data_IF_299388520270
#
_entry.id   IF_299388520270
#
_cell.length_a   1.000
_cell.length_b   1.000
_cell.length_c   1.000
_cell.angle_alpha   90.00
_cell.angle_beta   90.00
_cell.angle_gamma   90.00
#
_symmetry.space_group_name_H-M   'P 1'
#
loop_
_entity.id
_entity.type
_entity.pdbx_description
1 polymer ?
#
# COMPACT_ATOMS: atom_id res chain seq x y z
N UNK A 1 -10.71 3.17 -4.85
CA UNK A 1 -9.64 2.24 -4.37
C UNK A 1 -9.02 3.24 -3.59
N UNK A 2 -8.26 2.63 -2.00
CA UNK A 2 -7.37 3.62 -1.51
C UNK A 2 -5.95 2.66 -1.15
N UNK A 3 -4.89 3.03 -1.15
CA UNK A 3 -3.55 2.45 -0.62
C UNK A 3 -2.31 3.35 0.21
N UNK A 4 -1.45 2.61 0.33
CA UNK A 4 -0.48 3.39 1.73
C UNK A 4 0.45 2.21 1.69
N UNK A 5 1.41 2.43 2.69
CA UNK A 5 2.55 1.83 3.01
C UNK A 5 2.39 1.76 4.52
N UNK A 6 2.50 0.84 5.28
CA UNK A 6 2.89 0.36 6.39
C UNK A 6 3.84 1.03 6.60
N UNK A 7 4.39 1.00 8.07
CA UNK A 7 5.58 1.55 9.15
C UNK A 7 6.75 0.16 8.76
N UNK A 8 7.66 0.84 8.04
CA UNK A 8 7.99 -0.37 7.68
C UNK A 8 8.36 -1.87 9.17
N UNK A 9 8.92 -2.55 8.79
CA UNK A 9 8.62 -3.73 9.50
C UNK A 9 10.28 -4.09 9.62
N UNK A 10 10.72 -4.12 10.95
CA UNK A 10 12.25 -4.95 10.91
C UNK A 10 12.26 -6.58 10.99
N UNK A 11 13.11 -7.02 10.38
CA UNK A 11 13.32 -8.48 10.79
C UNK A 11 14.81 -8.81 10.33
N UNK A 12 14.91 -10.16 11.02
CA UNK A 12 14.19 -10.57 12.19
C UNK A 12 13.69 -9.86 13.68
N UNK A 13 12.81 -10.56 13.66
CA UNK A 13 12.39 -9.97 15.06
C UNK A 13 12.15 -11.42 15.87
N UNK A 14 13.36 -11.03 16.69
CA UNK A 14 14.38 -11.92 17.89
C UNK A 14 14.47 -11.46 19.12
N UNK A 15 14.01 -12.21 20.54
CA UNK A 15 13.82 -11.34 21.52
C UNK A 15 15.11 -12.08 21.61
N UNK A 16 16.60 -11.87 21.05
CA UNK A 16 18.18 -11.80 21.41
C UNK A 16 18.84 -10.76 21.26
N UNK A 17 19.92 -10.56 22.39
CA UNK A 17 20.74 -9.37 22.28
C UNK A 17 21.61 -8.93 21.09
N UNK A 18 21.84 -10.07 20.53
CA UNK A 18 22.84 -10.13 18.63
C UNK A 18 22.12 -9.04 18.13
N UNK A 19 21.05 -9.57 18.08
CA UNK A 19 20.07 -8.71 17.10
C UNK A 19 19.95 -6.89 17.44
N UNK A 20 20.05 -6.92 18.42
CA UNK A 20 20.08 -5.26 18.97
C UNK A 20 21.49 -4.76 18.02
N UNK A 21 22.48 -5.43 17.97
CA UNK A 21 24.20 -4.81 17.65
C UNK A 21 24.14 -5.32 15.64
N UNK A 22 22.78 -6.30 15.52
CA UNK A 22 23.09 -6.74 14.12
C UNK A 22 21.91 -5.65 12.79
N UNK A 23 22.70 -5.51 11.91
CA UNK A 23 21.34 -4.61 10.87
C UNK A 23 20.09 -5.32 10.72
N UNK A 24 18.96 -4.82 11.00
CA UNK A 24 17.88 -5.44 10.66
C UNK A 24 17.44 -5.28 9.21
N UNK A 25 16.71 -6.13 9.07
CA UNK A 25 16.79 -6.10 7.17
C UNK A 25 15.06 -4.81 7.46
N UNK A 26 14.86 -4.39 6.47
CA UNK A 26 13.35 -3.68 6.38
C UNK A 26 12.55 -4.56 5.12
N UNK A 27 11.36 -4.88 5.65
CA UNK A 27 10.33 -5.46 5.03
C UNK A 27 9.24 -4.46 5.21
N UNK A 28 9.12 -3.90 3.59
CA UNK A 28 8.54 -3.10 3.05
C UNK A 28 6.78 -3.79 3.04
N UNK A 29 5.51 -3.20 3.45
CA UNK A 29 4.32 -3.80 3.37
C UNK A 29 3.46 -2.91 2.78
N UNK A 30 3.10 -2.55 1.42
CA UNK A 30 2.47 -2.00 0.98
C UNK A 30 0.92 -2.58 0.45
N UNK A 31 -0.09 -1.68 0.87
CA UNK A 31 -1.59 -2.45 0.48
C UNK A 31 -2.58 -1.20 -0.11
N UNK A 32 -3.10 -2.41 -0.70
CA UNK A 32 -4.25 -1.74 -1.90
C UNK A 32 -5.93 -2.06 -1.34
N UNK A 33 -6.34 -1.45 -1.25
CA UNK A 33 -7.88 -2.45 -0.79
C UNK A 33 -8.80 -1.25 -1.86
N UNK A 34 -9.88 -1.71 -2.31
CA UNK A 34 -10.60 -1.56 -3.81
C UNK A 34 -11.93 -1.61 -2.73
N UNK A 35 -12.52 -0.87 -2.48
CA UNK A 35 -14.13 -0.72 -1.68
C UNK A 35 -14.48 0.89 -1.07
N UNK A 36 -15.49 1.27 -0.48
CA UNK A 36 -15.81 2.50 0.60
C UNK A 36 -14.85 1.95 1.95
N UNK A 37 -15.42 2.95 3.06
CA UNK A 37 -14.76 2.81 4.14
C UNK A 37 -15.24 1.75 5.07
N UNK A 38 -16.36 1.61 4.34
CA UNK A 38 -17.51 0.73 5.43
C UNK A 38 -17.41 -0.68 4.55
N UNK A 39 -17.06 -1.01 3.73
CA UNK A 39 -16.82 -2.03 3.50
C UNK A 39 -15.26 -3.03 4.28
N UNK A 40 -16.22 -4.37 4.23
CA UNK A 40 -15.53 -5.77 4.89
C UNK A 40 -14.26 -5.71 4.83
N UNK A 41 -13.28 -6.21 5.14
CA UNK A 41 -12.18 -6.82 4.45
C UNK A 41 -11.78 -7.78 4.14
N UNK A 42 -11.72 -8.31 3.10
CA UNK A 42 -11.76 -9.32 2.31
C UNK A 42 -10.64 -9.81 1.63
N UNK A 43 -9.75 -10.96 0.93
CA UNK A 43 -9.09 -11.64 0.29
C UNK A 43 -9.41 -10.86 -1.27
N UNK A 44 -10.26 -10.47 -1.73
CA UNK A 44 -11.13 -9.94 -3.23
C UNK A 44 -10.45 -8.73 -3.31
N UNK A 45 -10.57 -8.55 -1.97
CA UNK A 45 -10.83 -6.61 -1.85
C UNK A 45 -9.28 -6.40 -1.01
N UNK A 46 -8.67 -6.57 -0.71
CA UNK A 46 -7.43 -6.57 -0.16
C UNK A 46 -6.15 -6.94 -1.22
N UNK A 47 -4.95 -6.00 -1.15
CA UNK A 47 -3.76 -6.65 -1.92
C UNK A 47 -2.85 -6.42 -1.17
N UNK A 48 -2.01 -6.91 -1.11
CA UNK A 48 -0.74 -6.57 -0.06
C UNK A 48 0.58 -6.88 -1.36
N UNK A 49 1.19 -5.73 -0.96
CA UNK A 49 2.78 -6.31 -1.90
C UNK A 49 3.52 -6.36 -0.93
N UNK A 50 4.95 -7.26 -0.65
CA UNK A 50 5.59 -7.56 0.70
C UNK A 50 7.02 -7.49 -0.07
N UNK A 51 7.87 -6.42 0.14
CA UNK A 51 9.46 -7.23 -0.67
C UNK A 51 10.21 -6.64 0.83
N UNK A 52 11.49 -7.08 0.28
CA UNK A 52 12.45 -6.80 1.39
C UNK A 52 13.56 -5.35 1.09
N UNK A 53 14.32 -4.61 1.68
CA UNK A 53 15.16 -3.57 1.16
C UNK A 53 16.26 -4.18 0.51
N UNK A 54 16.91 -5.15 0.33
CA UNK A 54 17.42 -5.91 -0.46
C UNK A 54 16.73 -6.49 -2.40
N UNK A 55 15.75 -6.39 -2.33
CA UNK A 55 14.78 -7.03 -3.39
C UNK A 55 14.80 -5.38 -3.79
N UNK A 56 14.20 -4.53 -3.80
CA UNK A 56 13.48 -3.49 -4.25
C UNK A 56 13.74 -2.24 -2.91
N UNK A 57 13.63 -0.75 -3.36
CA UNK A 57 13.84 0.41 -2.40
C UNK A 57 12.47 0.46 -2.65
N UNK A 58 11.90 0.89 -1.18
CA UNK A 58 10.54 1.56 -0.91
C UNK A 58 10.32 3.05 -1.80
N UNK A 59 10.61 2.69 -3.20
CA UNK A 59 10.18 4.41 -3.79
C UNK A 59 8.69 4.17 -4.53
N UNK A 60 8.78 5.55 -5.21
CA UNK A 60 7.51 6.27 -6.09
C UNK A 60 7.52 4.72 -7.53
N UNK A 61 8.43 3.68 -7.97
CA UNK A 61 8.03 3.02 -9.11
C UNK A 61 7.48 1.83 -8.60
N UNK A 62 8.09 1.26 -7.73
CA UNK A 62 7.52 0.23 -7.10
C UNK A 62 5.77 0.19 -6.53
N UNK A 63 5.81 1.44 -5.78
CA UNK A 63 4.39 1.94 -5.45
C UNK A 63 3.35 1.92 -6.53
N UNK A 64 3.90 2.55 -8.07
CA UNK A 64 3.21 2.72 -9.09
C UNK A 64 2.91 1.20 -9.95
N UNK A 65 3.87 0.84 -9.46
CA UNK A 65 3.55 -0.58 -10.24
C UNK A 65 2.73 -1.60 -9.66
N UNK A 66 2.80 -1.41 -8.47
CA UNK A 66 1.72 -2.58 -7.18
C UNK A 66 -0.14 -1.98 -7.78
N UNK A 67 -0.24 -0.62 -7.88
CA UNK A 67 -1.19 0.04 -8.08
C UNK A 67 -1.57 0.01 -9.54
N UNK A 68 -0.49 -0.13 -10.32
CA UNK A 68 -0.74 -0.26 -12.15
C UNK A 68 -1.53 -1.69 -11.80
N UNK A 69 -0.82 -2.83 -10.89
CA UNK A 69 -1.22 -4.19 -11.13
C UNK A 69 -2.60 -4.09 -10.52
N UNK A 70 -2.56 -3.40 -9.46
CA UNK A 70 -4.06 -3.56 -8.71
C UNK A 70 -5.00 -3.03 -9.86
N UNK A 71 -5.15 -1.76 -10.22
CA UNK A 71 -5.91 -1.73 -11.34
C UNK A 71 -6.20 -2.44 -12.63
N UNK A 72 -5.33 -2.88 -13.59
CA UNK A 72 -5.70 -4.14 -14.30
C UNK A 72 -5.86 -5.38 -13.74
N UNK A 73 -6.04 -5.75 -12.35
CA UNK A 73 -6.91 -6.93 -12.06
C UNK A 73 -7.81 -6.50 -11.04
N UNK A 74 -8.56 -5.16 -11.66
CA UNK A 74 -9.80 -4.46 -10.72
C UNK A 74 -10.84 -5.22 -11.98
N UNK A 75 -11.94 -5.15 -11.50
CA UNK A 75 -13.35 -5.62 -12.11
C UNK A 75 -13.62 -4.11 -12.50
N UNK A 76 -13.49 -3.98 -13.88
CA UNK A 76 -14.03 -2.38 -13.94
C UNK A 76 -15.00 -2.47 -14.68
N UNK A 77 -15.65 -3.23 -15.37
CA UNK A 77 -16.39 -3.09 -15.90
C UNK A 77 -18.14 -2.50 -15.95
N UNK A 78 -18.29 -1.15 -16.66
CA UNK A 78 -19.54 -0.31 -16.26
C UNK A 78 -18.79 0.72 -15.36
N UNK A 79 -17.79 1.01 -15.09
CA UNK A 79 -17.16 2.33 -13.69
C UNK A 79 -16.81 2.96 -14.96
N UNK A 80 -17.44 4.45 -14.99
CA UNK A 80 -17.04 5.53 -15.92
C UNK A 80 -15.89 6.23 -15.26
N UNK A 81 -15.93 6.56 -13.44
CA UNK A 81 -15.59 7.27 -12.44
C UNK A 81 -14.58 6.09 -11.80
N UNK A 82 -13.25 6.42 -11.34
CA UNK A 82 -12.19 6.10 -10.33
C UNK A 82 -11.45 6.74 -9.80
N UNK A 83 -11.79 6.63 -8.39
CA UNK A 83 -11.37 7.05 -7.43
C UNK A 83 -9.99 6.48 -6.38
N UNK A 84 -8.51 7.09 -6.61
CA UNK A 84 -7.51 6.44 -5.71
C UNK A 84 -7.54 7.29 -4.57
N UNK A 85 -7.23 7.02 -3.85
CA UNK A 85 -7.06 7.52 -2.07
C UNK A 85 -5.74 7.10 -2.04
N UNK A 86 -4.69 8.33 -1.45
CA UNK A 86 -3.56 7.99 -1.02
C UNK A 86 -3.10 8.97 0.09
N UNK A 87 -2.12 8.61 0.64
CA UNK A 87 -1.10 9.59 1.37
C UNK A 87 -1.03 10.64 0.64
N UNK A 88 -0.57 12.16 1.37
CA UNK A 88 0.24 13.49 0.41
C UNK A 88 1.91 12.41 0.37
N UNK A 89 2.54 11.70 0.42
CA UNK A 89 3.87 11.82 0.22
C UNK A 89 4.44 11.73 -0.77
N UNK A 90 5.56 12.06 -1.10
CA UNK A 90 5.82 12.99 -2.16
C UNK A 90 7.10 12.04 -2.96
N UNK A 91 7.43 11.30 -1.70
CA UNK A 91 8.51 10.26 -2.26
C UNK A 91 7.75 8.88 -2.84
N UNK A 92 6.51 8.43 -2.74
CA UNK A 92 5.85 7.42 -2.40
C UNK A 92 4.54 7.32 -3.67
N UNK A 93 3.20 8.64 -3.19
CA UNK A 93 2.47 8.60 -3.68
C UNK A 93 2.13 9.92 -4.47
N UNK A 94 2.88 11.20 -3.93
CA UNK A 94 2.29 12.60 -4.87
C UNK A 94 3.83 12.78 -5.21
N UNK A 95 3.54 12.49 -6.70
CA UNK A 95 4.54 12.59 -7.61
C UNK A 95 4.59 12.17 -8.89
N UNK A 96 5.40 12.70 -9.96
CA UNK A 96 4.86 12.80 -11.53
C UNK A 96 4.70 11.12 -11.85
N UNK A 97 5.88 10.21 -11.09
CA UNK A 97 5.64 8.88 -11.32
C UNK A 97 4.41 8.14 -11.21
N UNK A 98 3.39 8.24 -10.23
CA UNK A 98 1.89 8.53 -10.09
C UNK A 98 1.64 9.03 -10.87
N UNK A 99 1.64 9.79 -11.72
CA UNK A 99 0.29 10.62 -12.24
C UNK A 99 0.95 9.81 -13.75
N UNK A 100 2.12 9.77 -13.71
CA UNK A 100 2.15 9.17 -15.51
C UNK A 100 1.76 8.11 -15.58
N UNK A 101 1.90 6.69 -14.45
CA UNK A 101 1.38 5.48 -14.41
C UNK A 101 -0.36 5.75 -14.47
N UNK A 102 -0.98 6.68 -14.04
CA UNK A 102 -2.17 7.04 -14.06
C UNK A 102 -2.78 7.16 -15.25
N UNK A 103 -2.08 8.13 -16.17
CA UNK A 103 -2.04 8.51 -17.41
C UNK A 103 -2.54 6.76 -18.45
N UNK A 104 -1.00 6.75 -18.14
CA UNK A 104 -0.93 5.36 -18.65
C UNK A 104 -1.81 4.22 -18.25
N UNK A 105 -2.12 4.12 -17.61
CA UNK A 105 -3.17 3.23 -17.30
C UNK A 105 -4.92 3.87 -17.34
N UNK A 106 -4.75 4.72 -17.89
CA UNK A 106 -6.38 5.01 -18.18
C UNK A 106 -7.11 4.41 -19.25
N UNK A 107 -8.10 3.70 -19.43
CA UNK A 107 -8.42 2.95 -20.42
C UNK A 107 -9.38 3.54 -21.00
N UNK A 108 -9.85 3.22 -21.69
CA UNK A 108 -10.88 3.85 -23.21
C UNK A 108 -12.11 3.94 -22.70
N UNK A 109 -12.21 2.72 -21.57
CA UNK A 109 -13.83 2.56 -20.82
C UNK A 109 -14.15 3.71 -19.42
N UNK A 110 -12.81 4.44 -18.90
CA UNK A 110 -13.25 4.98 -17.83
C UNK A 110 -13.03 6.21 -17.92
N UNK A 111 -13.88 7.39 -18.01
CA UNK A 111 -14.03 8.66 -18.44
C UNK A 111 -12.96 9.78 -17.25
N UNK A 112 -13.09 9.42 -16.28
CA UNK A 112 -12.65 10.17 -15.26
C UNK A 112 -11.83 9.44 -13.75
N UNK A 113 -10.49 9.68 -13.78
CA UNK A 113 -9.69 9.03 -12.84
C UNK A 113 -9.41 9.97 -11.62
N UNK A 114 -9.50 10.61 -10.49
CA UNK A 114 -8.96 11.30 -9.57
C UNK A 114 -8.56 10.68 -8.40
N UNK A 115 -7.29 11.36 -8.26
CA UNK A 115 -6.18 11.06 -7.45
C UNK A 115 -5.78 12.09 -6.26
N UNK A 116 -6.80 11.82 -5.71
CA UNK A 116 -7.49 12.20 -3.90
C UNK A 116 -6.16 12.11 -2.81
N UNK A 117 -5.95 13.34 -2.11
CA UNK A 117 -4.66 13.05 -1.22
C UNK A 117 -5.88 14.02 0.38
N UNK A 118 -6.16 13.46 1.40
CA UNK A 118 -6.16 14.05 2.32
C UNK A 118 -5.78 14.59 2.89
N UNK A 119 -6.71 15.93 3.99
CA UNK A 119 -5.39 16.52 4.21
C UNK A 119 -5.18 15.84 5.89
N UNK A 120 -4.19 16.80 5.99
CA UNK A 120 -3.30 15.75 6.98
C UNK A 120 -4.17 16.25 8.33
N UNK A 121 -4.29 14.32 8.96
CA UNK A 121 -5.14 14.29 10.44
C UNK A 121 -6.48 13.62 10.21
N UNK A 122 -6.88 13.72 8.93
CA UNK A 122 -7.90 13.25 8.46
C UNK A 122 -7.34 11.81 7.65
N UNK A 123 -5.95 11.59 7.84
CA UNK A 123 -5.80 10.56 7.15
C UNK A 123 -5.82 9.02 6.86
N UNK A 124 -6.87 8.81 7.75
CA UNK A 124 -7.37 7.34 8.22
C UNK A 124 -8.09 7.09 6.99
N UNK A 125 -7.25 5.64 6.29
CA UNK A 125 -7.76 5.31 4.87
C UNK A 125 -7.92 3.32 5.09
N UNK A 126 -8.78 3.07 4.22
CA UNK A 126 -9.08 0.84 4.60
C UNK A 126 -7.49 0.48 4.77
N UNK A 127 -6.63 0.97 4.34
CA UNK A 127 -5.44 -0.34 4.03
C UNK A 127 -4.79 -0.32 5.92
N UNK A 128 -5.43 1.06 6.83
CA UNK A 128 -4.99 0.96 7.90
C UNK A 128 -5.68 0.01 9.13
N UNK A 129 -7.20 0.01 8.56
CA UNK A 129 -7.45 -1.10 9.25
C UNK A 129 -6.47 -2.52 8.77
N UNK A 130 -6.47 -2.92 7.72
CA UNK A 130 -5.22 -3.82 7.68
C UNK A 130 -3.92 -4.03 8.44
N UNK A 131 -3.49 -2.61 8.21
CA UNK A 131 -2.27 -2.92 9.04
C UNK A 131 -2.43 -2.47 10.45
N UNK A 132 -3.41 -2.33 11.43
CA UNK A 132 -4.04 -2.45 12.65
C UNK A 132 -3.99 -3.77 13.10
N UNK A 133 -4.43 -4.77 11.99
CA UNK A 133 -4.41 -6.17 12.12
C UNK A 133 -2.90 -7.17 11.77
N UNK A 134 -2.48 -6.58 11.40
CA UNK A 134 -1.06 -7.19 11.31
C UNK A 134 -0.33 -6.82 12.53
N UNK A 135 -0.13 -5.50 12.60
CA UNK A 135 0.38 -5.33 13.73
C UNK A 135 0.16 -5.86 15.06
N UNK A 136 -1.12 -5.90 15.14
CA UNK A 136 -1.91 -6.98 16.61
C UNK A 136 -1.10 -8.43 16.99
N UNK A 137 -0.86 -9.07 15.57
CA UNK A 137 -0.93 -10.23 14.92
C UNK A 137 1.19 -10.02 15.49
N UNK A 138 1.63 -9.74 14.89
CA UNK A 138 3.29 -9.54 15.27
C UNK A 138 3.58 -8.56 16.69
N UNK A 139 3.32 -8.25 17.18
CA UNK A 139 3.28 -7.62 18.79
C UNK A 139 2.67 -8.93 19.55
N UNK A 140 2.08 -9.83 19.48
CA UNK A 140 1.52 -11.35 19.79
C UNK A 140 2.85 -12.22 19.52
N UNK A 141 3.80 -12.56 18.53
CA UNK A 141 5.05 -12.98 18.21
C UNK A 141 5.93 -12.94 18.61
N UNK A 142 6.39 -13.65 19.47
CA UNK A 142 8.08 -13.14 19.79
C UNK A 142 8.78 -13.19 19.14
N UNK A 143 8.92 -14.08 18.22
CA UNK A 143 9.46 -14.34 16.76
C UNK A 143 9.08 -14.27 15.36
N UNK A 144 10.03 -13.82 14.05
CA UNK A 144 9.72 -13.83 12.70
C UNK A 144 10.49 -14.01 12.45
N UNK A 145 11.26 -14.85 11.51
CA UNK A 145 12.65 -14.87 10.90
C UNK A 145 11.87 -14.77 9.26
#
# INVERSE_FOLDING_TARGET
>A
MSFDCQKNLTLPKIPDQSVYYSRQLYLYNFTTVTGDSHSNLTPENVRIFAWTEDQHAKGANEIASAVFYTLNNSNINGIRKIRLMADGCGGQNKNTIMLGMCLKWLSTSVEELELIFPVVGHSFIPPDRVFAGIDKKIRRQNQII
#
